data_IF_345050068223
#
_entry.id   IF_345050068223
#
_cell.length_a   1.000
_cell.length_b   1.000
_cell.length_c   1.000
_cell.angle_alpha   90.00
_cell.angle_beta   90.00
_cell.angle_gamma   90.00
#
_symmetry.space_group_name_H-M   'P 1'
#
loop_
_entity.id
_entity.type
_entity.pdbx_description
1 polymer ?
#
# COMPACT_ATOMS: atom_id res chain seq x y z
N UNK A 1 7.29 -23.94 -9.80
CA UNK A 1 7.20 -23.00 -9.37
C UNK A 1 7.38 -21.87 -9.81
N UNK A 2 6.37 -21.28 -10.26
CA UNK A 2 6.91 -19.54 -10.64
C UNK A 2 6.32 -18.74 -9.60
N UNK A 3 7.75 -18.10 -9.45
CA UNK A 3 7.45 -16.73 -8.22
C UNK A 3 7.02 -15.70 -9.27
N UNK A 4 5.87 -15.39 -8.88
CA UNK A 4 4.90 -14.02 -9.50
C UNK A 4 5.94 -13.14 -9.51
N UNK A 5 6.66 -12.05 -10.31
CA UNK A 5 7.06 -10.81 -10.09
C UNK A 5 5.88 -10.33 -9.73
N UNK A 6 6.17 -9.15 -8.80
CA UNK A 6 5.53 -8.01 -8.19
C UNK A 6 5.34 -7.00 -9.13
N UNK A 7 4.58 -6.82 -10.04
CA UNK A 7 4.23 -6.18 -11.40
C UNK A 7 3.00 -4.98 -10.88
N UNK A 8 3.41 -3.97 -10.39
CA UNK A 8 2.95 -2.94 -10.25
C UNK A 8 2.93 -1.42 -11.42
N UNK A 9 1.65 -1.33 -11.86
CA UNK A 9 2.09 -0.24 -12.56
C UNK A 9 1.43 0.89 -11.96
N UNK A 10 3.15 1.99 -12.03
CA UNK A 10 3.48 2.90 -10.77
C UNK A 10 2.81 4.44 -11.81
N UNK A 11 2.34 5.50 -10.78
CA UNK A 11 2.28 6.62 -10.80
C UNK A 11 3.07 7.13 -10.30
N UNK A 12 4.32 8.02 -10.17
CA UNK A 12 5.11 9.16 -9.42
C UNK A 12 4.81 10.44 -9.29
N UNK A 13 4.66 10.69 -8.03
CA UNK A 13 4.59 11.91 -7.55
C UNK A 13 5.54 12.43 -6.79
N UNK A 14 6.06 13.49 -7.25
CA UNK A 14 7.64 14.42 -6.88
C UNK A 14 6.98 15.54 -5.90
N UNK A 15 6.98 15.89 -5.03
CA UNK A 15 6.01 17.29 -4.22
C UNK A 15 7.63 18.24 -4.81
N UNK A 16 7.37 19.77 -4.81
CA UNK A 16 7.89 20.60 -5.15
C UNK A 16 9.07 20.70 -4.35
N UNK A 17 9.27 20.53 -3.14
CA UNK A 17 10.58 21.08 -2.11
C UNK A 17 11.37 19.82 -1.86
N UNK A 18 11.89 19.11 -2.94
CA UNK A 18 12.56 18.27 -2.68
C UNK A 18 12.68 17.07 -1.28
N UNK A 19 11.24 16.86 -1.14
CA UNK A 19 9.99 16.21 0.07
C UNK A 19 10.22 14.55 -0.72
N UNK A 20 10.02 13.35 0.30
CA UNK A 20 10.07 12.63 -0.09
C UNK A 20 9.10 12.28 -1.23
N UNK A 21 9.18 11.50 -1.77
CA UNK A 21 8.66 10.58 -3.50
C UNK A 21 7.95 9.53 -2.94
N UNK A 22 6.70 9.98 -3.29
CA UNK A 22 5.60 8.99 -4.05
C UNK A 22 5.12 8.48 -4.51
N UNK A 23 5.04 7.12 -4.90
CA UNK A 23 4.59 6.18 -5.97
C UNK A 23 3.56 5.67 -5.78
N UNK A 24 2.36 5.27 -6.59
CA UNK A 24 1.12 5.05 -6.62
C UNK A 24 1.19 3.94 -7.67
N UNK A 25 0.88 2.33 -6.85
CA UNK A 25 1.13 1.72 -7.45
C UNK A 25 -0.28 1.24 -8.02
N UNK A 26 -0.95 0.28 -8.86
CA UNK A 26 -2.36 -0.47 -9.05
C UNK A 26 -2.00 -1.52 -9.27
N UNK A 27 -2.76 -2.66 -8.99
CA UNK A 27 -2.31 -4.11 -9.51
C UNK A 27 -4.22 -4.30 -9.63
N UNK A 28 -4.30 -4.92 -10.96
CA UNK A 28 -5.86 -6.05 -10.86
C UNK A 28 -5.43 -7.21 -10.39
N UNK A 29 -4.03 -7.59 -10.16
CA UNK A 29 -3.59 -9.21 -10.12
C UNK A 29 -3.49 -9.25 -8.64
N UNK A 30 -4.90 -9.84 -8.17
CA UNK A 30 -4.92 -10.45 -6.36
C UNK A 30 -3.82 -11.31 -5.45
N UNK A 31 -2.16 -11.28 -6.08
CA UNK A 31 -1.63 -12.17 -5.84
C UNK A 31 0.13 -11.41 -5.96
N UNK A 32 0.11 -10.18 -6.23
CA UNK A 32 0.79 -9.66 -6.93
C UNK A 32 1.27 -8.39 -6.10
N UNK A 33 0.28 -8.17 -4.80
CA UNK A 33 0.36 -7.14 -4.44
C UNK A 33 0.77 -7.42 -2.68
N UNK A 34 1.00 -8.25 -2.44
CA UNK A 34 1.63 -8.78 -0.62
C UNK A 34 3.19 -7.95 -1.28
N UNK A 35 3.52 -7.14 -0.73
CA UNK A 35 4.92 -6.56 -0.17
C UNK A 35 6.01 -7.29 0.34
N UNK A 36 4.97 -7.43 1.33
CA UNK A 36 6.01 -7.96 2.35
C UNK A 36 6.80 -9.57 2.00
N UNK A 37 5.80 -10.39 1.19
CA UNK A 37 5.95 -11.15 0.65
C UNK A 37 7.32 -11.65 -0.48
N UNK A 38 7.13 -10.66 -1.33
CA UNK A 38 7.82 -9.72 -2.18
C UNK A 38 9.39 -9.35 -1.85
N UNK A 39 9.61 -9.21 -0.54
CA UNK A 39 10.84 -8.33 0.05
C UNK A 39 11.13 -9.81 0.59
N UNK A 40 10.38 -10.52 1.46
CA UNK A 40 11.22 -11.71 2.34
C UNK A 40 11.72 -12.49 0.73
N UNK A 41 11.19 -13.12 -0.32
CA UNK A 41 11.93 -13.80 -1.52
C UNK A 41 13.02 -12.71 -1.54
N UNK A 42 13.58 -11.56 -1.91
CA UNK A 42 14.29 -10.92 -1.91
C UNK A 42 15.61 -10.92 -0.44
N UNK A 43 15.31 -11.65 0.57
CA UNK A 43 15.94 -11.46 2.04
C UNK A 43 16.04 -9.97 2.31
N UNK A 44 14.87 -9.21 1.97
CA UNK A 44 14.85 -7.85 3.01
C UNK A 44 13.38 -7.62 4.05
N UNK A 45 13.59 -7.68 4.84
CA UNK A 45 12.98 -7.63 5.80
C UNK A 45 12.69 -5.92 6.41
N UNK A 46 10.98 -5.87 7.11
CA UNK A 46 10.70 -4.84 7.20
C UNK A 46 11.56 -3.75 8.68
N UNK A 47 11.45 -3.11 9.08
CA UNK A 47 12.46 -2.14 10.33
C UNK A 47 11.14 -1.77 11.32
N UNK A 48 9.82 -2.01 10.60
CA UNK A 48 8.85 -1.54 11.22
C UNK A 48 7.80 -2.29 10.31
N UNK A 49 6.62 -2.60 10.94
CA UNK A 49 5.23 -2.88 9.95
C UNK A 49 4.76 -3.00 11.10
N UNK A 50 3.12 -2.26 10.26
CA UNK A 50 1.84 -1.72 11.32
C UNK A 50 0.88 -1.26 10.95
N UNK A 51 -0.31 -0.57 10.63
CA UNK A 51 -1.00 0.45 10.20
C UNK A 51 -1.19 1.34 10.28
N UNK A 52 -1.14 1.63 8.76
CA UNK A 52 -1.77 3.55 8.60
C UNK A 52 -3.30 3.89 8.77
N UNK A 53 -3.75 4.29 9.06
CA UNK A 53 -4.82 4.79 8.71
C UNK A 53 -4.91 6.63 8.52
N UNK A 54 -5.43 6.84 7.37
CA UNK A 54 -5.35 7.91 6.68
C UNK A 54 -6.87 8.74 6.83
N UNK A 55 -7.16 9.94 6.98
CA UNK A 55 -8.24 10.12 6.97
C UNK A 55 -8.34 10.93 4.99
N UNK A 56 -9.69 10.33 4.21
CA UNK A 56 -10.23 11.03 3.02
C UNK A 56 -11.39 11.76 3.31
N UNK A 57 -11.39 11.98 1.65
CA UNK A 57 -12.70 12.30 1.60
C UNK A 57 -14.07 11.79 1.86
N UNK A 58 -14.00 9.99 1.61
CA UNK A 58 -14.67 8.86 1.68
C UNK A 58 -14.69 8.30 3.24
N UNK A 59 -13.86 9.09 4.00
CA UNK A 59 -13.78 8.61 5.42
C UNK A 59 -12.39 8.00 5.83
N UNK A 60 -12.19 7.20 7.07
CA UNK A 60 -10.51 6.52 7.24
C UNK A 60 -10.20 5.37 6.35
N UNK A 61 -9.33 5.37 5.58
CA UNK A 61 -9.02 4.15 5.11
C UNK A 61 -7.70 3.39 5.93
N UNK A 62 -8.09 2.01 6.52
CA UNK A 62 -6.98 1.63 6.84
C UNK A 62 -5.60 1.30 5.99
N UNK A 63 -4.58 1.20 5.69
CA UNK A 63 -3.34 0.54 5.27
C UNK A 63 -2.84 -0.44 5.82
N UNK A 64 -2.47 -1.46 5.91
CA UNK A 64 -0.87 -1.74 6.01
C UNK A 64 0.34 -1.92 5.68
N UNK A 65 1.37 -1.25 6.18
CA UNK A 65 2.74 -0.76 6.03
C UNK A 65 3.70 -1.51 6.62
N UNK A 66 4.31 -0.71 5.57
CA UNK A 66 6.19 -1.78 5.50
C UNK A 66 7.15 -0.86 5.87
N UNK A 67 7.90 -0.66 6.74
CA UNK A 67 8.82 0.25 6.10
C UNK A 67 10.31 -0.26 6.08
N UNK A 68 11.24 -0.14 5.31
CA UNK A 68 12.37 -0.69 4.67
C UNK A 68 13.84 0.39 4.81
N UNK A 69 14.99 0.15 4.96
CA UNK A 69 16.01 0.57 4.24
C UNK A 69 16.97 -0.57 3.48
N UNK A 70 17.85 0.33 2.61
CA UNK A 70 18.30 -0.77 1.53
C UNK A 70 19.63 -0.70 1.96
N UNK A 71 20.09 0.78 2.67
CA UNK A 71 21.50 1.35 2.61
C UNK A 71 21.55 2.01 2.11
N UNK A 72 20.76 2.77 0.52
CA UNK A 72 20.93 3.71 -0.35
C UNK A 72 19.74 4.68 -0.34
N UNK A 73 18.64 4.16 0.00
CA UNK A 73 17.41 4.82 0.50
C UNK A 73 16.71 4.16 1.74
N UNK A 74 15.61 5.35 2.41
CA UNK A 74 14.79 4.58 3.32
C UNK A 74 13.25 4.81 2.39
N UNK A 75 12.69 3.66 2.68
CA UNK A 75 11.40 3.61 2.37
C UNK A 75 10.37 2.92 2.73
N UNK A 76 8.94 3.75 2.63
CA UNK A 76 8.00 3.05 3.45
C UNK A 76 6.62 2.85 2.02
N UNK A 77 6.13 1.06 2.04
CA UNK A 77 5.15 0.91 0.99
C UNK A 77 4.13 0.95 2.19
N UNK A 78 2.69 1.15 1.40
CA UNK A 78 1.58 0.79 2.14
C UNK A 78 0.57 0.08 1.58
N UNK A 79 0.00 -0.77 2.02
CA UNK A 79 -1.26 -1.32 0.85
C UNK A 79 -2.91 -1.43 1.53
N UNK A 80 -3.42 -1.47 0.41
CA UNK A 80 -5.15 -1.12 0.83
C UNK A 80 -6.07 -2.39 -0.60
N UNK A 81 -6.72 -2.78 0.15
CA UNK A 81 -7.53 -3.53 -1.00
C UNK A 81 -8.99 -2.53 -1.17
N UNK A 82 -9.56 -2.38 -2.64
CA UNK A 82 -10.57 -1.77 -3.00
C UNK A 82 -11.24 -2.23 -4.02
N UNK A 83 -12.34 -1.91 -3.68
CA UNK A 83 -13.54 -2.45 -4.35
C UNK A 83 -14.50 -1.21 -5.15
N UNK A 84 -13.84 -0.58 -5.85
CA UNK A 84 -14.47 1.17 -6.08
C UNK A 84 -15.60 1.62 -5.81
N UNK A 85 -16.08 1.29 -4.44
CA UNK A 85 -16.74 1.78 -3.30
C UNK A 85 -16.49 1.99 -2.15
N UNK A 86 -15.54 0.89 -1.55
CA UNK A 86 -14.62 1.22 -0.62
C UNK A 86 -13.25 0.76 -0.46
N UNK A 87 -12.42 1.48 0.43
CA UNK A 87 -10.86 0.67 0.24
C UNK A 87 -10.71 0.77 2.07
N UNK A 88 -10.02 -0.69 2.20
CA UNK A 88 -9.23 -1.06 3.73
C UNK A 88 -8.59 -2.14 3.53
N UNK A 89 -7.78 -2.21 4.42
CA UNK A 89 -7.04 -3.24 4.43
C UNK A 89 -6.46 -3.61 6.19
N UNK A 90 -6.80 -4.29 6.68
CA UNK A 90 -6.44 -4.41 8.16
C UNK A 90 -5.23 -5.68 8.47
N UNK A 91 -3.92 -5.74 8.57
CA UNK A 91 -3.57 -6.50 8.93
C UNK A 91 -2.95 -6.44 10.24
N UNK A 92 -3.11 -7.50 11.18
CA UNK A 92 -2.75 -7.83 12.90
C UNK A 92 -1.39 -8.84 12.67
N UNK A 93 -0.93 -7.58 13.69
CA UNK A 93 0.93 -8.41 13.82
C UNK A 93 0.45 -9.28 15.31
N UNK A 94 0.99 -10.51 14.44
CA UNK A 94 0.76 -11.56 15.60
C UNK A 94 2.65 -12.00 15.01
N UNK A 95 3.13 -11.24 15.97
CA UNK A 95 5.02 -11.57 15.70
C UNK A 95 4.95 -12.73 15.43
N UNK A 96 5.83 -13.08 14.62
CA UNK A 96 6.16 -14.29 13.89
C UNK A 96 6.12 -14.60 12.76
N UNK A 97 4.66 -14.35 12.76
CA UNK A 97 4.38 -14.86 11.14
C UNK A 97 3.35 -13.95 10.90
N UNK A 98 3.52 -12.57 9.86
CA UNK A 98 2.08 -11.92 9.27
C UNK A 98 0.79 -12.52 8.59
N UNK A 99 -0.25 -12.74 9.34
CA UNK A 99 -1.47 -13.32 8.52
C UNK A 99 -2.33 -11.82 8.38
N UNK A 100 -2.09 -11.38 7.26
CA UNK A 100 -2.79 -10.63 6.47
C UNK A 100 -4.21 -11.08 6.14
N UNK A 101 -5.43 -10.63 6.87
CA UNK A 101 -6.34 -11.11 7.06
C UNK A 101 -7.04 -10.11 6.58
N UNK A 102 -7.32 -9.83 5.00
CA UNK A 102 -8.68 -8.80 4.05
C UNK A 102 -9.82 -9.37 4.67
N UNK A 103 -10.57 -8.66 5.46
CA UNK A 103 -11.92 -8.84 5.58
C UNK A 103 -13.14 -9.00 4.25
N UNK A 104 -13.20 -10.18 3.94
CA UNK A 104 -14.05 -9.46 2.50
C UNK A 104 -15.32 -9.98 2.66
N UNK A 105 -16.24 -8.51 2.07
CA UNK A 105 -17.50 -8.39 2.20
C UNK A 105 -18.18 -9.10 1.62
N UNK A 106 -19.20 -10.04 3.22
CA UNK A 106 -19.84 -11.05 3.14
C UNK A 106 -21.17 -11.27 2.20
N UNK A 107 -21.35 -10.17 1.46
CA UNK A 107 -21.96 -10.22 -0.11
C UNK A 107 -21.39 -10.75 -1.09
N UNK A 108 -19.72 -10.32 -1.36
CA UNK A 108 -19.24 -11.23 -2.32
C UNK A 108 -18.90 -12.60 -2.04
N UNK A 109 -19.40 -13.41 -1.03
CA UNK A 109 -19.43 -14.99 -1.32
C UNK A 109 -20.75 -15.45 -1.40
N UNK A 110 -21.63 -14.48 -1.99
CA UNK A 110 -23.16 -14.53 -2.17
C UNK A 110 -22.74 -14.06 -3.98
N UNK A 111 -22.21 -13.49 -4.32
CA UNK A 111 -22.72 -12.56 -5.64
C UNK A 111 -22.14 -13.42 -6.70
N UNK A 112 -22.67 -13.86 -7.81
CA UNK A 112 -22.31 -14.18 -9.31
C UNK A 112 -21.03 -13.42 -9.70
N UNK A 113 -21.25 -12.29 -9.34
CA UNK A 113 -19.96 -11.52 -10.37
C UNK A 113 -19.16 -11.23 -8.52
N UNK A 114 -18.36 -11.12 -7.90
CA UNK A 114 -17.96 -10.75 -7.15
C UNK A 114 -16.76 -9.46 -7.63
N UNK A 115 -17.30 -8.11 -7.14
CA UNK A 115 -16.35 -7.22 -7.84
C UNK A 115 -14.86 -7.87 -7.30
N UNK A 116 -13.65 -7.90 -8.42
CA UNK A 116 -12.40 -7.96 -7.50
C UNK A 116 -11.72 -7.28 -6.79
N UNK A 117 -11.16 -7.11 -5.80
CA UNK A 117 -10.58 -6.11 -4.66
C UNK A 117 -9.17 -5.93 -5.83
N UNK A 118 -9.42 -4.61 -6.29
CA UNK A 118 -8.38 -3.86 -6.22
C UNK A 118 -7.19 -3.66 -5.48
N UNK A 119 -6.04 -4.29 -5.40
CA UNK A 119 -4.83 -4.05 -4.45
C UNK A 119 -4.28 -2.36 -5.53
N UNK A 120 -4.19 -1.57 -3.93
CA UNK A 120 -3.78 -0.32 -4.20
C UNK A 120 -2.47 -0.53 -3.22
N UNK A 121 -1.24 -0.07 -3.81
CA UNK A 121 0.18 0.07 -3.25
C UNK A 121 0.77 1.71 -2.93
N UNK A 122 1.27 2.04 -2.02
CA UNK A 122 1.72 3.52 -2.40
C UNK A 122 3.34 2.94 -1.76
N UNK A 123 3.91 4.19 -2.42
CA UNK A 123 5.62 3.77 -1.84
C UNK A 123 5.81 5.18 -1.43
N UNK A 124 6.20 5.83 -0.55
CA UNK A 124 6.74 7.16 -0.41
C UNK A 124 8.50 6.31 -0.12
N UNK A 125 9.14 7.51 -0.51
CA UNK A 125 11.01 7.29 -0.88
C UNK A 125 11.46 8.53 -0.04
N UNK A 126 12.89 8.49 0.49
CA UNK A 126 13.57 9.23 0.84
C UNK A 126 15.02 8.68 0.87
N UNK A 127 15.61 9.62 -0.16
CA UNK A 127 16.91 9.01 -0.51
C UNK A 127 18.64 9.40 0.60
N UNK A 128 18.10 10.41 1.91
CA UNK A 128 18.89 10.19 3.08
C UNK A 128 18.79 9.11 3.51
N UNK A 129 19.38 8.54 3.81
CA UNK A 129 19.62 6.89 4.90
C UNK A 129 20.30 7.05 6.19
N UNK A 130 20.94 9.03 6.20
CA UNK A 130 21.23 8.77 7.25
C UNK A 130 20.62 9.30 8.42
N UNK A 131 19.21 9.45 8.40
CA UNK A 131 17.87 10.33 8.88
C UNK A 131 18.10 8.56 10.14
N UNK A 132 17.46 9.47 11.40
CA UNK A 132 16.96 7.74 12.13
C UNK A 132 15.89 7.28 11.49
N UNK A 133 15.68 5.97 11.87
CA UNK A 133 14.76 5.06 11.26
C UNK A 133 13.28 5.58 11.39
N UNK A 134 12.74 5.94 12.98
CA UNK A 134 11.73 6.20 13.94
C UNK A 134 11.27 7.70 12.39
N UNK A 135 12.41 8.81 12.53
CA UNK A 135 12.49 10.06 12.11
C UNK A 135 12.15 9.59 10.41
N UNK A 136 12.88 8.56 9.68
CA UNK A 136 12.40 8.65 8.26
C UNK A 136 11.02 7.89 8.17
N UNK A 137 10.70 7.13 8.82
CA UNK A 137 9.39 6.28 9.07
C UNK A 137 8.33 7.46 9.27
N UNK A 138 8.39 8.71 9.97
CA UNK A 138 7.15 9.17 10.79
C UNK A 138 7.08 10.31 9.70
N UNK A 139 8.31 10.80 8.57
CA UNK A 139 8.26 11.47 7.35
C UNK A 139 7.62 11.02 6.14
N UNK A 140 7.97 9.87 6.28
CA UNK A 140 7.35 8.47 5.31
C UNK A 140 5.63 8.75 5.33
N UNK A 141 5.81 8.26 6.53
CA UNK A 141 3.67 8.45 6.98
C UNK A 141 3.13 9.70 6.75
N UNK A 142 3.78 10.52 7.24
CA UNK A 142 3.11 12.02 6.68
C UNK A 142 2.92 12.44 5.20
N UNK A 143 4.12 11.71 4.42
CA UNK A 143 4.15 12.42 2.95
C UNK A 143 2.93 11.35 2.42
N UNK A 144 2.40 9.97 2.63
CA UNK A 144 1.54 9.37 2.61
C UNK A 144 0.19 9.71 2.69
N UNK A 145 0.38 9.77 4.16
CA UNK A 145 -1.26 10.93 4.34
C UNK A 145 -1.61 11.97 3.36
N UNK A 146 -0.42 13.19 3.36
CA UNK A 146 -0.64 14.39 2.45
C UNK A 146 -1.05 13.82 0.91
N UNK A 147 -0.32 12.67 0.30
CA UNK A 147 -0.81 12.60 -0.98
C UNK A 147 -2.37 11.91 -0.98
N UNK A 148 -2.28 11.29 -0.17
CA UNK A 148 -3.69 10.19 0.31
C UNK A 148 -4.59 11.53 0.45
N UNK A 149 -4.59 12.01 1.24
CA UNK A 149 -5.31 13.24 1.60
C UNK A 149 -6.01 13.90 0.66
N UNK A 150 -5.33 14.11 -0.63
CA UNK A 150 -5.61 14.78 -2.20
C UNK A 150 -5.63 14.18 -3.06
N UNK A 151 -6.06 12.34 -3.08
CA UNK A 151 -6.35 11.32 -3.62
C UNK A 151 -7.77 10.78 -3.46
N UNK A 152 -8.81 10.52 -4.52
CA UNK A 152 -9.98 9.97 -4.29
C UNK A 152 -9.54 8.48 -5.03
N UNK A 153 -9.36 7.64 -4.03
CA UNK A 153 -8.65 5.95 -4.38
C UNK A 153 -10.10 5.44 -4.74
N UNK A 154 -11.34 5.87 -4.63
CA UNK A 154 -12.16 4.84 -5.09
C UNK A 154 -12.74 5.39 -6.67
N UNK A 155 -12.66 6.99 -6.76
CA UNK A 155 -12.63 7.07 -8.82
C UNK A 155 -10.98 6.31 -9.25
N UNK A 156 -9.79 5.61 -8.41
CA UNK A 156 -9.03 4.96 -9.39
C UNK A 156 -9.13 4.12 -9.77
N UNK A 157 -10.33 3.35 -8.63
CA UNK A 157 -10.97 1.76 -8.52
C UNK A 157 -11.94 1.07 -9.24
N UNK A 158 -12.50 2.34 -10.12
CA UNK A 158 -13.65 2.05 -10.40
C UNK A 158 -13.75 1.18 -11.70
N UNK A 159 -14.65 0.14 -11.57
CA UNK A 159 -14.44 -0.68 -13.11
C UNK A 159 -14.86 -0.12 -14.37
N UNK A 160 -14.02 -0.44 -15.04
CA UNK A 160 -13.47 0.16 -16.36
C UNK A 160 -15.20 0.13 -16.77
N UNK A 161 -16.22 0.53 -17.26
CA UNK A 161 -17.21 0.41 -18.12
C UNK A 161 -17.34 1.14 -19.85
N UNK A 162 -17.28 0.31 -20.49
CA UNK A 162 -17.50 0.97 -21.83
C UNK A 162 -19.28 1.01 -22.21
N UNK A 163 -19.61 1.93 -22.06
CA UNK A 163 -20.75 2.02 -22.81
C UNK A 163 -20.90 1.99 -24.37
#
# INVERSE_FOLDING_TARGET
>A
MAFSQCHNHWGDYAPADDGPHVAIGLSPVLGAHDTLLCHSTRGEYPLWQGQITVATAAGAIAFSGSFFNNGASQYLEASALCNGSRCGESSFDVMQMGFIYSRPEPSALISQYPERPIPILIRAEISDSSLPADVARQRLSNSVRSFLGSVNLASLTQPYRHD
#
